data_IF_389584143441
#
_entry.id   IF_389584143441
#
_cell.length_a   1.000
_cell.length_b   1.000
_cell.length_c   1.000
_cell.angle_alpha   90.00
_cell.angle_beta   90.00
_cell.angle_gamma   90.00
#
_symmetry.space_group_name_H-M   'P 1'
#
loop_
_entity.id
_entity.type
_entity.pdbx_description
1 polymer ?
#
# COMPACT_ATOMS: atom_id res chain seq x y z
N UNK A 1 48.77 -6.33 -9.75
CA UNK A 1 47.49 -6.83 -10.57
C UNK A 1 46.24 -6.84 -10.35
N UNK A 2 45.93 -6.00 -9.31
CA UNK A 2 44.64 -6.53 -8.54
C UNK A 2 43.69 -5.00 -8.58
N UNK A 3 44.83 -4.24 -9.34
CA UNK A 3 43.67 -2.70 -9.00
C UNK A 3 42.73 -2.26 -10.05
N UNK A 4 43.09 -3.18 -11.25
CA UNK A 4 42.34 -3.04 -12.47
C UNK A 4 40.99 -3.73 -12.33
N UNK A 5 40.47 -4.52 -11.52
CA UNK A 5 39.10 -5.36 -11.91
C UNK A 5 38.20 -3.91 -10.71
N UNK A 6 39.12 -3.54 -9.94
CA UNK A 6 37.40 -2.71 -9.31
C UNK A 6 37.31 -1.28 -9.74
N UNK A 7 38.30 -1.09 -10.78
CA UNK A 7 37.94 0.14 -11.40
C UNK A 7 37.08 0.08 -12.70
N UNK A 8 36.51 -1.11 -13.01
CA UNK A 8 35.59 -0.93 -14.48
C UNK A 8 34.58 -1.91 -13.91
N UNK A 9 34.16 -1.82 -12.71
CA UNK A 9 33.14 -2.40 -12.13
C UNK A 9 32.18 -1.25 -11.59
N UNK A 10 33.23 -0.57 -10.70
CA UNK A 10 32.58 1.29 -10.28
C UNK A 10 32.07 1.84 -11.56
N UNK A 11 33.29 2.11 -12.84
CA UNK A 11 32.34 2.96 -14.19
C UNK A 11 30.94 2.11 -14.43
N UNK A 12 31.01 0.61 -14.73
CA UNK A 12 29.35 0.51 -14.97
C UNK A 12 28.26 0.75 -14.07
N UNK A 13 28.71 0.48 -12.48
CA UNK A 13 27.84 1.07 -11.98
C UNK A 13 27.21 2.42 -11.97
N UNK A 14 27.99 3.60 -11.99
CA UNK A 14 28.24 4.88 -12.21
C UNK A 14 27.05 4.76 -13.14
N UNK A 15 27.38 3.98 -14.46
CA UNK A 15 26.70 4.66 -15.66
C UNK A 15 25.36 4.19 -15.48
N UNK A 16 24.97 2.92 -15.25
CA UNK A 16 23.54 2.23 -14.98
C UNK A 16 22.66 3.02 -13.87
N UNK A 17 23.55 3.85 -12.63
CA UNK A 17 22.73 4.25 -12.24
C UNK A 17 21.64 5.89 -12.75
N UNK A 18 23.39 6.54 -13.72
CA UNK A 18 23.21 7.70 -14.00
C UNK A 18 21.82 7.50 -14.87
N UNK A 19 21.76 6.34 -16.28
CA UNK A 19 20.59 5.93 -17.33
C UNK A 19 19.20 5.75 -16.13
N UNK A 20 19.48 5.23 -14.94
CA UNK A 20 18.34 4.87 -14.08
C UNK A 20 17.99 6.18 -13.72
N UNK A 21 18.72 7.37 -13.41
CA UNK A 21 18.48 8.58 -13.12
C UNK A 21 17.92 9.42 -13.91
N UNK A 22 18.22 9.54 -14.83
CA UNK A 22 17.31 9.88 -16.35
C UNK A 22 15.83 9.66 -16.48
N UNK A 23 15.79 8.07 -16.64
CA UNK A 23 14.92 7.69 -16.82
C UNK A 23 13.66 7.82 -15.66
N UNK A 24 13.95 8.15 -14.40
CA UNK A 24 13.15 8.49 -13.01
C UNK A 24 12.65 9.81 -13.22
N UNK A 25 13.25 10.60 -13.76
CA UNK A 25 13.27 11.82 -14.08
C UNK A 25 12.02 12.10 -14.89
N UNK A 26 11.91 11.54 -16.15
CA UNK A 26 10.98 11.24 -17.01
C UNK A 26 9.50 11.02 -16.30
N UNK A 27 9.98 9.49 -15.80
CA UNK A 27 8.26 9.14 -15.06
C UNK A 27 8.05 10.23 -14.06
N UNK A 28 9.07 10.61 -13.01
CA UNK A 28 8.70 11.48 -12.09
C UNK A 28 7.90 12.67 -12.64
N UNK A 29 8.16 13.89 -13.03
CA UNK A 29 7.23 14.54 -14.48
C UNK A 29 5.84 14.03 -14.27
N UNK A 30 5.75 12.71 -15.04
CA UNK A 30 4.11 12.27 -15.10
C UNK A 30 3.91 11.89 -13.44
N UNK A 31 4.32 11.78 -12.59
CA UNK A 31 3.62 11.20 -11.35
C UNK A 31 3.17 12.62 -10.94
N UNK A 32 4.44 13.83 -11.39
CA UNK A 32 4.14 15.13 -10.40
C UNK A 32 2.74 15.46 -10.96
N UNK A 33 1.88 14.87 -12.49
CA UNK A 33 0.72 15.68 -13.01
C UNK A 33 -0.07 15.11 -12.39
N UNK A 34 -0.41 13.93 -12.18
CA UNK A 34 -0.83 13.16 -11.06
C UNK A 34 -1.35 13.70 -9.99
N UNK A 35 -0.45 13.99 -9.53
CA UNK A 35 -0.42 14.82 -7.98
C UNK A 35 -0.86 15.84 -8.15
N UNK A 36 -0.85 16.67 -8.94
CA UNK A 36 -1.66 18.24 -9.35
C UNK A 36 -3.02 18.10 -9.54
N UNK A 37 -2.87 16.86 -9.98
CA UNK A 37 -4.69 16.36 -10.54
C UNK A 37 -4.97 16.25 -9.76
N UNK A 38 -5.00 15.25 -8.74
CA UNK A 38 -5.11 14.61 -7.33
C UNK A 38 -5.59 15.82 -6.52
N UNK A 39 -4.97 16.94 -6.71
CA UNK A 39 -4.93 18.11 -5.76
C UNK A 39 -6.05 18.96 -5.80
N UNK A 40 -6.47 18.49 -7.20
CA UNK A 40 -7.97 19.85 -7.22
C UNK A 40 -9.19 19.05 -6.67
N UNK A 41 -9.25 17.81 -6.61
CA UNK A 41 -10.48 17.29 -5.60
C UNK A 41 -9.82 16.93 -3.88
N UNK A 42 -9.16 16.47 -3.95
CA UNK A 42 -7.89 15.94 -2.64
C UNK A 42 -7.63 17.49 -1.56
N UNK A 43 -8.09 17.88 -0.76
CA UNK A 43 -7.98 19.08 0.07
C UNK A 43 -6.84 18.75 1.03
N UNK A 44 -5.73 18.68 1.51
CA UNK A 44 -4.77 17.78 2.77
C UNK A 44 -4.44 16.56 2.01
N UNK A 45 -4.10 15.86 2.80
CA UNK A 45 -3.95 14.34 3.05
C UNK A 45 -2.88 14.07 1.82
N UNK A 46 -2.23 15.33 1.78
CA UNK A 46 -0.93 14.73 0.24
C UNK A 46 -0.05 13.65 1.31
N UNK A 47 0.17 13.53 2.38
CA UNK A 47 1.00 12.35 2.85
C UNK A 47 0.42 10.79 2.45
N UNK A 48 -1.05 11.22 2.82
CA UNK A 48 -1.75 9.89 2.51
C UNK A 48 -1.97 9.14 1.03
N UNK A 49 -2.02 10.60 -0.25
CA UNK A 49 -2.23 10.11 -1.38
C UNK A 49 -0.79 9.88 -1.96
N UNK A 50 0.19 9.96 -1.62
CA UNK A 50 1.80 9.69 -1.97
C UNK A 50 1.72 8.08 -1.48
N UNK A 51 1.19 7.63 -0.12
CA UNK A 51 1.54 6.48 0.09
C UNK A 51 0.75 5.42 -0.51
N UNK A 52 -0.53 5.70 -0.83
CA UNK A 52 -1.47 5.25 -1.61
C UNK A 52 -0.46 5.22 -3.06
N UNK A 53 -0.05 6.36 -3.49
CA UNK A 53 0.65 5.73 -4.97
C UNK A 53 2.23 4.75 -4.77
N UNK A 54 2.66 5.24 -3.83
CA UNK A 54 4.05 4.21 -3.14
C UNK A 54 3.80 2.80 -3.30
N UNK A 55 2.32 2.37 -2.47
CA UNK A 55 1.66 1.00 -2.40
C UNK A 55 1.17 0.39 -3.94
N UNK A 56 0.87 1.65 -5.08
CA UNK A 56 0.25 1.45 -6.17
C UNK A 56 1.35 1.01 -7.05
N UNK A 57 2.61 1.94 -7.06
CA UNK A 57 3.60 1.57 -8.10
C UNK A 57 4.66 0.05 -7.01
N UNK A 58 4.60 -0.11 -6.12
CA UNK A 58 5.22 -1.17 -5.80
C UNK A 58 4.07 -2.44 -6.20
N UNK A 59 3.36 -2.17 -6.78
CA UNK A 59 2.34 -3.29 -6.87
C UNK A 59 1.79 -3.84 -5.82
N UNK A 60 1.71 -3.37 -4.53
CA UNK A 60 1.08 -3.89 -3.09
C UNK A 60 0.00 -3.08 -2.84
N UNK A 61 -0.56 -3.45 -1.77
CA UNK A 61 -2.43 -3.46 -1.71
C UNK A 61 -2.17 -2.45 -0.27
N UNK A 62 -3.04 -1.56 0.30
CA UNK A 62 -3.24 -0.86 1.56
C UNK A 62 -4.68 -1.00 2.07
N UNK A 63 -4.28 -0.96 3.36
CA UNK A 63 -4.94 -1.01 4.70
C UNK A 63 -5.47 0.62 5.41
N UNK A 64 -6.64 0.95 5.35
CA UNK A 64 -6.44 2.06 5.83
C UNK A 64 -7.49 1.99 6.88
N UNK A 65 -6.77 2.69 7.79
CA UNK A 65 -7.04 2.80 9.12
C UNK A 65 -7.75 4.59 9.50
N UNK A 66 -8.92 4.52 9.66
CA UNK A 66 -9.62 6.07 9.89
C UNK A 66 -11.30 5.71 10.75
N UNK A 67 -11.35 6.83 11.45
CA UNK A 67 -13.21 7.16 11.70
C UNK A 67 -13.27 7.46 10.59
N UNK A 68 -15.10 7.48 10.63
CA UNK A 68 -15.73 7.87 9.47
C UNK A 68 -15.77 9.14 9.23
N UNK A 69 -16.26 9.18 7.77
CA UNK A 69 -16.12 10.78 7.02
C UNK A 69 -15.05 11.63 6.89
N UNK A 70 -14.16 10.59 6.61
CA UNK A 70 -12.65 10.79 6.01
C UNK A 70 -12.40 11.16 4.60
N UNK A 71 -13.73 11.11 3.80
CA UNK A 71 -13.55 11.07 1.95
C UNK A 71 -13.14 9.94 1.22
N UNK A 72 -12.72 8.64 2.44
CA UNK A 72 -12.12 7.13 1.80
C UNK A 72 -12.46 6.99 0.06
N UNK A 73 -14.03 7.16 0.17
CA UNK A 73 -14.47 6.47 -1.13
C UNK A 73 -14.37 8.03 -1.96
N UNK A 74 -14.38 9.29 -1.65
CA UNK A 74 -13.69 10.50 -2.49
C UNK A 74 -12.55 10.25 -2.95
N UNK A 75 -11.18 10.04 -2.15
CA UNK A 75 -10.03 9.56 -2.43
C UNK A 75 -9.40 8.20 -3.54
N UNK A 76 -10.27 7.20 -3.44
CA UNK A 76 -10.15 6.14 -3.98
C UNK A 76 -10.99 6.05 -5.89
N UNK A 77 -11.73 7.02 -5.71
CA UNK A 77 -12.63 7.76 -7.23
C UNK A 77 -11.59 8.56 -7.37
N UNK A 78 -11.29 9.90 -7.03
CA UNK A 78 -10.54 10.58 -7.52
C UNK A 78 -8.66 10.27 -8.44
N UNK A 79 -8.51 9.36 -7.57
CA UNK A 79 -6.95 8.33 -7.65
C UNK A 79 -7.71 7.63 -8.96
N UNK A 80 -8.43 6.54 -8.82
CA UNK A 80 -9.24 6.11 -10.17
C UNK A 80 -9.05 6.74 -11.43
N UNK A 81 -9.67 7.58 -11.27
CA UNK A 81 -10.42 8.36 -12.35
C UNK A 81 -8.81 9.46 -12.92
N UNK A 82 -7.88 9.75 -12.21
CA UNK A 82 -6.84 10.19 -12.54
C UNK A 82 -6.04 9.21 -13.72
N UNK A 83 -5.60 7.78 -12.89
CA UNK A 83 -5.38 7.04 -13.54
C UNK A 83 -5.78 6.30 -14.59
N UNK A 84 -7.32 6.46 -14.95
CA UNK A 84 -7.55 5.84 -16.00
C UNK A 84 -8.31 4.26 -15.69
N UNK A 85 -8.13 4.26 -14.31
CA UNK A 85 -8.42 2.47 -14.26
C UNK A 85 -9.97 2.71 -13.68
N UNK A 86 -10.22 1.09 -14.13
CA UNK A 86 -11.73 1.24 -13.25
C UNK A 86 -11.91 0.85 -12.04
N UNK A 87 -12.85 1.38 -11.58
CA UNK A 87 -13.07 1.54 -10.15
C UNK A 87 -14.37 0.88 -9.21
N UNK A 88 -14.67 0.55 -7.96
CA UNK A 88 -15.40 -0.49 -7.73
C UNK A 88 -15.39 -0.20 -5.76
N UNK A 89 -17.04 0.25 -5.33
CA UNK A 89 -16.78 0.38 -3.72
C UNK A 89 -17.48 -1.05 -3.28
N UNK A 90 -17.10 -1.77 -2.14
CA UNK A 90 -17.56 -3.13 -1.92
C UNK A 90 -17.65 -2.63 -0.06
N UNK A 91 -19.04 -2.50 0.03
CA UNK A 91 -19.45 -2.30 1.60
C UNK A 91 -19.64 -3.73 2.10
N UNK A 92 -18.54 -4.03 3.02
CA UNK A 92 -18.64 -5.04 3.73
C UNK A 92 -19.68 -5.15 4.90
N UNK A 93 -20.33 -6.11 5.08
CA UNK A 93 -21.69 -6.52 6.10
C UNK A 93 -21.42 -8.03 6.47
N UNK A 94 -22.14 -8.42 7.71
CA UNK A 94 -22.25 -9.21 8.47
C UNK A 94 -22.80 -10.35 7.50
N UNK A 95 -24.28 -10.42 6.18
CA UNK A 95 -24.78 -10.88 5.25
C UNK A 95 -23.31 -11.30 4.12
N UNK A 96 -22.92 -10.72 3.52
CA UNK A 96 -22.10 -10.61 2.20
C UNK A 96 -21.28 -12.20 2.48
N UNK A 97 -21.35 -12.38 1.08
CA UNK A 97 -21.11 -13.78 0.74
C UNK A 97 -19.76 -13.77 -0.18
N UNK A 98 -19.36 -14.30 -0.22
CA UNK A 98 -17.48 -14.60 -1.38
C UNK A 98 -18.27 -14.76 -2.67
N UNK A 99 -19.91 -14.99 -2.98
CA UNK A 99 -19.43 -14.94 -4.18
C UNK A 99 -20.23 -13.56 -4.87
N UNK A 100 -20.36 -12.81 -3.72
CA UNK A 100 -21.26 -11.59 -3.55
C UNK A 100 -19.71 -10.53 -4.73
N UNK A 101 -18.63 -11.07 -4.13
CA UNK A 101 -17.43 -10.37 -4.50
C UNK A 101 -16.83 -10.87 -5.70
N UNK A 102 -16.48 -12.52 -5.71
CA UNK A 102 -16.20 -13.00 -6.66
C UNK A 102 -16.51 -13.02 -8.21
N UNK A 103 -17.92 -13.09 -7.83
CA UNK A 103 -19.03 -13.85 -9.01
C UNK A 103 -19.34 -15.47 -8.65
N UNK A 104 -20.11 -15.86 -9.28
CA UNK A 104 -20.76 -17.34 -9.30
C UNK A 104 -21.61 -17.12 -11.03
N UNK A 105 -21.78 -18.80 -10.88
CA UNK A 105 -22.15 -19.13 -12.25
C UNK A 105 -23.86 -19.40 -11.95
N UNK A 106 -24.53 -18.81 -13.25
CA UNK A 106 -26.01 -18.59 -13.23
C UNK A 106 -26.28 -19.53 -14.43
N UNK A 107 -27.50 -19.48 -14.34
CA UNK A 107 -28.39 -20.59 -15.50
C UNK A 107 -29.01 -19.18 -16.28
N UNK A 108 -28.65 -19.06 -17.57
CA UNK A 108 -29.83 -18.07 -18.51
C UNK A 108 -30.57 -19.02 -19.12
N UNK A 109 -31.72 -18.69 -18.57
CA UNK A 109 -32.48 -19.31 -19.71
C UNK A 109 -32.65 -18.75 -20.99
N UNK A 110 -32.53 -17.86 -21.21
CA UNK A 110 -32.56 -17.11 -22.86
C UNK A 110 -31.44 -18.59 -23.44
N UNK A 111 -30.73 -19.42 -23.01
CA UNK A 111 -29.47 -19.87 -24.20
C UNK A 111 -29.44 -21.24 -23.24
N UNK A 112 -30.33 -21.39 -21.96
CA UNK A 112 -30.10 -22.54 -22.18
C UNK A 112 -28.64 -23.23 -21.43
N UNK A 113 -28.34 -22.30 -20.80
CA UNK A 113 -27.08 -22.35 -20.91
C UNK A 113 -26.13 -21.94 -19.32
N UNK A 114 -25.47 -22.48 -18.57
CA UNK A 114 -24.64 -21.80 -17.24
C UNK A 114 -23.40 -20.75 -17.52
N UNK A 115 -23.47 -19.96 -17.43
CA UNK A 115 -22.80 -18.73 -17.71
C UNK A 115 -22.57 -18.22 -16.34
N UNK A 116 -21.44 -17.47 -16.23
CA UNK A 116 -20.06 -17.24 -15.08
C UNK A 116 -20.38 -15.57 -15.35
N UNK A 117 -21.15 -15.26 -14.24
CA UNK A 117 -20.98 -13.76 -13.80
C UNK A 117 -19.98 -13.22 -12.80
N UNK A 118 -19.07 -12.19 -13.69
CA UNK A 118 -18.19 -11.99 -12.72
C UNK A 118 -18.64 -11.14 -11.61
N UNK A 119 -17.90 -11.32 -10.20
CA UNK A 119 -18.32 -10.07 -9.09
C UNK A 119 -17.34 -8.96 -9.32
N UNK A 120 -17.57 -7.73 -8.65
CA UNK A 120 -17.22 -6.86 -8.72
C UNK A 120 -15.28 -6.55 -8.75
N UNK A 121 -14.49 -8.18 -7.73
CA UNK A 121 -13.53 -8.12 -7.80
C UNK A 121 -12.72 -7.96 -8.88
N UNK A 122 -13.24 -8.07 -10.00
CA UNK A 122 -12.92 -7.65 -11.54
C UNK A 122 -12.52 -6.47 -12.01
N UNK A 123 -12.70 -5.52 -11.44
CA UNK A 123 -12.16 -4.39 -11.06
C UNK A 123 -10.94 -3.88 -11.14
N UNK A 124 -10.38 -2.85 -11.46
CA UNK A 124 -8.56 -2.25 -11.20
C UNK A 124 -8.65 -1.89 -9.48
N UNK A 125 -9.12 -1.45 -9.60
CA UNK A 125 -9.45 -0.90 -8.05
C UNK A 125 -10.40 -0.88 -7.13
N UNK A 126 -10.10 -1.23 -5.97
CA UNK A 126 -11.24 -1.88 -5.41
C UNK A 126 -11.19 -1.33 -3.91
N UNK A 127 -12.25 -0.56 -3.23
CA UNK A 127 -12.35 -0.14 -2.27
C UNK A 127 -13.50 -0.85 -1.12
N UNK A 128 -12.68 -1.81 -0.14
CA UNK A 128 -13.00 -2.89 0.11
C UNK A 128 -13.60 -2.42 1.65
N UNK A 129 -14.76 -1.57 1.70
CA UNK A 129 -15.19 -0.43 2.35
C UNK A 129 -15.60 -1.50 4.08
N UNK A 130 -14.98 -1.07 5.36
CA UNK A 130 -14.90 -1.83 6.39
C UNK A 130 -15.39 -3.23 6.31
N UNK A 131 -13.52 -3.65 5.96
CA UNK A 131 -13.75 -5.27 5.79
C UNK A 131 -13.75 -5.74 6.46
N UNK A 132 -13.39 -5.37 7.98
CA UNK A 132 -14.23 -6.18 9.55
C UNK A 132 -14.90 -6.71 10.00
N UNK A 133 -15.82 -6.03 8.96
CA UNK A 133 -17.49 -6.32 9.61
C UNK A 133 -17.99 -7.96 8.64
N UNK A 134 -17.48 -8.06 7.74
CA UNK A 134 -17.95 -9.51 7.03
C UNK A 134 -17.26 -10.40 7.56
N UNK A 135 -17.35 -11.76 7.42
CA UNK A 135 -17.54 -13.10 8.14
C UNK A 135 -16.04 -13.15 7.64
N UNK A 136 -15.25 -14.16 8.44
CA UNK A 136 -13.62 -14.60 7.89
C UNK A 136 -13.47 -14.96 6.52
N UNK A 137 -14.79 -15.94 5.99
CA UNK A 137 -14.77 -16.21 4.89
C UNK A 137 -14.65 -15.54 3.55
N UNK A 138 -15.49 -14.58 3.85
CA UNK A 138 -15.56 -13.55 3.10
C UNK A 138 -14.44 -12.50 3.01
N UNK A 139 -13.66 -12.03 4.14
CA UNK A 139 -12.24 -11.97 4.01
C UNK A 139 -11.59 -12.40 3.34
N UNK A 140 -10.94 -13.59 3.88
CA UNK A 140 -10.21 -14.63 3.19
C UNK A 140 -10.19 -14.98 1.44
N UNK A 141 -11.54 -14.78 1.37
CA UNK A 141 -11.48 -14.57 -0.17
C UNK A 141 -10.95 -13.72 -0.95
N UNK A 142 -11.20 -12.59 -0.64
CA UNK A 142 -10.38 -11.20 -0.88
C UNK A 142 -9.22 -11.41 -0.63
N UNK A 143 -8.67 -12.04 0.35
CA UNK A 143 -7.17 -11.98 0.64
C UNK A 143 -6.52 -12.61 -0.38
N UNK A 144 -7.21 -14.36 -0.43
CA UNK A 144 -6.54 -15.00 -1.52
C UNK A 144 -6.78 -14.25 -2.75
N UNK A 145 -7.99 -13.63 -3.51
CA UNK A 145 -7.64 -12.68 -4.52
C UNK A 145 -6.42 -12.06 -4.77
N UNK A 146 -5.91 -11.05 -3.84
CA UNK A 146 -5.16 -10.10 -3.69
C UNK A 146 -3.35 -10.80 -3.79
N UNK A 147 -3.47 -11.78 -2.99
CA UNK A 147 -2.13 -12.40 -3.38
C UNK A 147 -1.76 -13.30 -4.66
N UNK A 148 -3.11 -13.94 -4.75
CA UNK A 148 -2.46 -14.89 -6.37
C UNK A 148 -3.08 -13.89 -7.40
N UNK A 149 -3.70 -12.85 -7.81
CA UNK A 149 -4.33 -11.97 -8.93
C UNK A 149 -4.56 -12.51 -9.89
N UNK A 150 -5.49 -13.56 -9.35
CA UNK A 150 -6.64 -14.56 -9.72
C UNK A 150 -7.69 -15.13 -8.84
N UNK A 151 -9.20 -15.50 -9.67
CA UNK A 151 -10.12 -16.23 -8.75
C UNK A 151 -10.61 -17.08 -9.22
N UNK A 152 -11.28 -18.44 -8.47
CA UNK A 152 -11.61 -19.55 -8.90
C UNK A 152 -13.22 -19.48 -9.17
N UNK A 153 -13.96 -19.44 -9.96
CA UNK A 153 -15.46 -19.76 -10.47
C UNK A 153 -15.67 -21.07 -10.40
N UNK A 154 -16.34 -22.21 -9.44
CA UNK A 154 -16.87 -22.98 -10.25
C UNK A 154 -15.97 -24.27 -10.80
N UNK A 155 -14.78 -23.84 -10.63
CA UNK A 155 -13.36 -24.74 -11.01
C UNK A 155 -13.12 -24.51 -12.18
N UNK A 156 -13.07 -23.34 -12.67
CA UNK A 156 -12.33 -22.09 -13.86
C UNK A 156 -11.81 -20.92 -13.19
N UNK A 157 -10.87 -21.10 -13.42
CA UNK A 157 -9.72 -19.66 -12.98
C UNK A 157 -9.68 -18.23 -13.95
N UNK A 158 -10.14 -17.82 -13.34
CA UNK A 158 -9.36 -16.19 -14.20
C UNK A 158 -8.72 -15.18 -13.64
N UNK A 159 -7.63 -14.91 -14.22
CA UNK A 159 -6.86 -13.35 -14.27
C UNK A 159 -7.52 -12.65 -14.01
N UNK A 160 -7.05 -11.45 -12.43
CA UNK A 160 -7.52 -10.34 -12.13
C UNK A 160 -6.56 -8.92 -13.71
N UNK A 161 -7.42 -8.33 -14.03
CA UNK A 161 -6.75 -7.16 -14.83
C UNK A 161 -5.63 -6.49 -13.78
N UNK A 162 -4.29 -6.05 -14.74
CA UNK A 162 -3.56 -5.41 -13.93
C UNK A 162 -3.82 -3.78 -14.79
N UNK A 163 -3.30 -2.70 -13.70
CA UNK A 163 -2.94 -2.79 -12.36
C UNK A 163 -4.63 -2.96 -11.60
N UNK A 164 -3.58 -4.13 -10.23
CA UNK A 164 -5.18 -4.41 -9.23
C UNK A 164 -4.85 -3.86 -7.97
N UNK A 165 -5.30 -3.09 -7.32
CA UNK A 165 -4.77 -2.16 -6.13
C UNK A 165 -6.25 -2.51 -5.30
N UNK A 166 -6.26 -3.10 -4.14
CA UNK A 166 -7.35 -3.63 -2.85
C UNK A 166 -6.99 -2.13 -2.00
N UNK A 167 -7.47 -1.04 -1.64
CA UNK A 167 -7.79 -0.43 -0.69
C UNK A 167 -8.54 -1.03 0.42
N UNK A 168 -8.70 -1.54 1.81
CA UNK A 168 -9.21 -2.12 2.35
C UNK A 168 -9.39 -1.01 3.53
N UNK A 169 -10.47 -0.85 4.26
CA UNK A 169 -10.71 0.20 5.05
C UNK A 169 -11.23 -0.58 6.81
N UNK A 170 -10.57 -0.29 7.65
CA UNK A 170 -11.17 -0.23 8.60
C UNK A 170 -11.29 0.42 10.10
N UNK A 171 -12.30 0.67 10.70
CA UNK A 171 -12.53 1.81 11.66
C UNK A 171 -12.39 1.46 12.89
N UNK A 172 -11.22 2.33 14.02
CA UNK A 172 -10.64 1.41 14.99
C UNK A 172 -11.61 1.59 16.35
N UNK A 173 -12.43 2.58 16.10
CA UNK A 173 -13.67 2.95 17.07
C UNK A 173 -15.02 1.69 17.14
N UNK A 174 -14.81 0.85 16.14
CA UNK A 174 -16.18 0.15 15.92
C UNK A 174 -15.66 -1.31 16.31
N UNK A 175 -16.18 -1.98 17.49
CA UNK A 175 -15.96 -2.67 18.04
C UNK A 175 -16.93 -3.81 18.09
N UNK A 176 -17.90 -3.65 18.13
CA UNK A 176 -19.40 -4.23 18.41
C UNK A 176 -19.76 -4.67 16.48
N UNK A 177 -20.01 -6.17 16.46
CA UNK A 177 -20.63 -6.52 15.13
C UNK A 177 -19.23 -6.68 14.42
N UNK A 178 -18.07 -6.97 14.60
CA UNK A 178 -16.82 -6.61 14.19
C UNK A 178 -16.23 -7.76 14.06
N UNK A 179 -15.49 -8.64 13.01
CA UNK A 179 -13.98 -9.86 13.10
C UNK A 179 -13.30 -9.33 12.79
N UNK A 180 -12.45 -9.38 14.01
CA UNK A 180 -11.07 -8.82 13.72
C UNK A 180 -10.37 -10.11 12.35
N UNK A 181 -9.46 -8.57 11.60
CA UNK A 181 -8.58 -9.86 11.08
C UNK A 181 -7.70 -10.57 11.19
N UNK A 182 -7.33 -11.53 11.39
CA UNK A 182 -5.87 -12.57 12.12
C UNK A 182 -4.53 -11.65 11.35
N UNK A 183 -3.71 -11.28 12.26
CA UNK A 183 -2.58 -10.69 12.20
C UNK A 183 -1.78 -11.26 10.69
N UNK A 184 -1.87 -12.66 10.27
CA UNK A 184 -1.37 -13.52 9.05
C UNK A 184 -1.70 -12.94 8.00
N UNK A 185 -2.96 -12.56 7.88
CA UNK A 185 -3.80 -11.98 6.88
C UNK A 185 -3.89 -10.74 6.74
N UNK A 186 -3.47 -9.23 7.67
CA UNK A 186 -3.29 -8.01 7.85
C UNK A 186 -1.72 -8.17 6.96
N UNK A 187 -0.70 -9.18 7.19
CA UNK A 187 0.73 -8.96 6.77
C UNK A 187 0.52 -8.93 5.15
N UNK A 188 -0.25 -9.25 4.32
CA UNK A 188 -0.77 -9.22 3.12
C UNK A 188 -0.14 -8.08 2.53
N UNK A 189 -1.18 -7.09 3.57
CA UNK A 189 -1.12 -5.83 2.82
C UNK A 189 0.55 -5.06 2.92
N UNK A 190 0.75 -4.13 1.81
CA UNK A 190 2.01 -3.79 2.07
C UNK A 190 2.34 -2.79 2.68
N UNK A 191 1.54 -1.96 3.38
CA UNK A 191 1.37 -0.72 4.01
C UNK A 191 0.12 -0.29 4.77
N UNK A 192 0.34 -0.17 6.03
CA UNK A 192 -0.94 0.49 6.88
C UNK A 192 -1.12 1.50 7.11
N UNK A 193 -1.67 2.54 6.38
CA UNK A 193 -1.85 3.89 6.54
C UNK A 193 -2.63 4.18 7.49
N UNK A 194 -2.41 5.07 8.39
CA UNK A 194 -3.93 5.74 9.33
C UNK A 194 -3.64 7.10 8.48
N UNK A 195 -5.18 7.36 8.49
CA UNK A 195 -5.69 8.61 8.05
C UNK A 195 -6.42 9.21 9.28
N UNK A 196 -6.11 10.66 9.49
CA UNK A 196 -5.84 11.50 10.70
C UNK A 196 -6.74 12.27 10.73
N UNK A 197 -7.59 13.24 11.30
CA UNK A 197 -8.35 14.26 10.81
C UNK A 197 -7.61 15.15 10.01
N UNK A 198 -7.96 16.07 9.03
CA UNK A 198 -7.50 17.00 8.88
C UNK A 198 -7.08 18.38 9.12
N UNK A 199 -6.11 19.97 8.90
CA UNK A 199 -6.01 20.82 10.07
C UNK A 199 -7.03 21.54 9.87
N UNK A 200 -7.30 22.28 10.66
CA UNK A 200 -8.27 23.28 10.57
C UNK A 200 -8.09 24.65 9.40
N UNK A 201 -6.82 24.20 8.98
CA UNK A 201 -6.62 25.27 7.18
C UNK A 201 -6.91 24.19 6.25
N UNK A 202 -6.67 23.23 6.09
CA UNK A 202 -7.45 21.77 5.59
C UNK A 202 -9.04 21.93 5.14
N UNK A 203 -9.53 22.46 6.62
CA UNK A 203 -11.26 21.97 6.35
C UNK A 203 -11.80 23.12 6.33
N UNK A 204 -10.84 24.47 6.49
CA UNK A 204 -11.64 25.49 5.78
C UNK A 204 -11.22 25.65 4.18
N UNK A 205 -10.60 25.30 3.76
CA UNK A 205 -10.77 24.94 2.38
C UNK A 205 -11.26 24.00 1.48
N UNK A 206 -11.93 23.19 2.78
CA UNK A 206 -12.32 21.90 2.15
C UNK A 206 -13.79 22.76 2.31
N UNK A 207 -14.08 23.17 2.96
CA UNK A 207 -15.52 24.33 3.49
C UNK A 207 -15.87 25.02 2.30
N UNK A 208 -14.53 25.67 1.78
CA UNK A 208 -14.83 26.75 0.78
C UNK A 208 -14.92 26.34 -0.59
N UNK A 209 -14.43 25.01 -0.95
CA UNK A 209 -14.82 24.38 -2.19
C UNK A 209 -16.13 24.02 -1.96
N UNK A 210 -16.69 23.44 -0.99
CA UNK A 210 -17.87 23.10 -0.92
C UNK A 210 -19.14 23.59 -1.20
N UNK A 211 -18.71 24.85 -0.45
CA UNK A 211 -20.21 26.15 -0.65
C UNK A 211 -19.69 26.64 -2.19
N UNK A 212 -19.08 27.05 -3.02
CA UNK A 212 -18.61 27.03 -4.22
C UNK A 212 -19.56 26.43 -5.14
N UNK A 213 -20.35 25.41 -4.53
CA UNK A 213 -20.61 24.13 -5.91
C UNK A 213 -20.04 24.02 -7.43
N UNK A 214 -18.90 23.71 -7.03
CA UNK A 214 -17.88 23.49 -8.09
C UNK A 214 -17.57 21.96 -7.47
N UNK A 215 -18.38 20.91 -7.98
CA UNK A 215 -17.25 19.78 -7.98
C UNK A 215 -15.96 19.68 -8.81
N UNK A 216 -15.07 19.27 -8.70
CA UNK A 216 -13.56 19.74 -9.32
C UNK A 216 -13.51 18.22 -9.62
N UNK A 217 -14.19 18.34 -11.63
CA UNK A 217 -14.14 17.29 -12.14
C UNK A 217 -12.51 17.16 -12.64
N UNK A 218 -11.90 15.66 -12.00
CA UNK A 218 -10.60 15.68 -12.58
C UNK A 218 -10.62 14.70 -13.77
N UNK A 219 -9.18 14.92 -14.74
CA UNK A 219 -9.00 14.28 -15.94
C UNK A 219 -8.08 13.28 -15.90
N UNK A 220 -8.36 12.09 -16.61
CA UNK A 220 -7.17 11.07 -16.71
C UNK A 220 -6.36 11.84 -17.16
N UNK A 221 -4.84 11.56 -16.24
CA UNK A 221 -3.52 11.82 -16.78
C UNK A 221 -3.00 10.82 -17.78
N UNK A 222 -3.05 9.36 -17.30
CA UNK A 222 -2.24 8.51 -17.72
C UNK A 222 -3.16 7.08 -17.88
N UNK A 223 -2.96 5.72 -18.36
CA UNK A 223 -3.56 4.98 -18.49
C UNK A 223 -3.28 3.97 -18.06
N UNK A 224 -3.95 2.96 -17.86
CA UNK A 224 -3.34 1.35 -17.52
C UNK A 224 -2.51 0.79 -17.37
N UNK A 225 -1.50 0.98 -18.79
CA UNK A 225 -0.51 0.36 -19.38
C UNK A 225 0.64 1.55 -18.44
N UNK A 226 0.20 2.88 -18.59
CA UNK A 226 1.47 3.42 -17.66
C UNK A 226 1.66 2.93 -16.66
N UNK A 227 0.45 3.04 -15.58
CA UNK A 227 0.56 2.70 -14.30
C UNK A 227 1.68 1.08 -14.26
N UNK A 228 1.45 0.41 -15.07
CA UNK A 228 1.80 -1.27 -15.27
C UNK A 228 3.84 -0.70 -16.09
N UNK A 229 3.67 0.22 -16.29
CA UNK A 229 4.72 0.54 -17.02
C UNK A 229 5.65 0.94 -15.39
N UNK A 230 5.28 2.13 -15.01
CA UNK A 230 5.50 2.59 -13.69
C UNK A 230 5.94 1.48 -12.36
N UNK A 231 4.89 0.25 -12.32
CA UNK A 231 5.13 -0.72 -11.58
C UNK A 231 6.62 -1.46 -11.98
N UNK A 232 7.03 -1.87 -13.61
CA UNK A 232 8.21 -2.42 -13.60
C UNK A 232 8.82 -2.01 -13.49
N UNK A 233 9.48 -1.00 -14.35
CA UNK A 233 10.43 0.54 -13.80
C UNK A 233 10.50 0.16 -12.58
N UNK A 234 9.81 0.47 -11.34
CA UNK A 234 10.15 0.65 -9.93
C UNK A 234 10.85 -0.29 -9.37
N UNK A 235 10.52 -1.58 -9.70
CA UNK A 235 11.25 -2.88 -10.28
C UNK A 235 13.13 -2.35 -10.30
N UNK A 236 13.09 -1.86 -10.62
CA UNK A 236 15.01 -1.92 -11.76
C UNK A 236 15.53 -0.88 -10.85
N UNK A 237 14.79 0.09 -9.99
CA UNK A 237 15.73 1.07 -8.93
C UNK A 237 16.71 0.20 -8.29
N UNK A 238 17.75 1.06 -8.56
CA UNK A 238 18.62 0.58 -7.73
C UNK A 238 18.83 0.43 -6.26
N UNK A 239 19.16 -0.86 -6.02
CA UNK A 239 19.60 -0.64 -4.11
C UNK A 239 21.18 -1.09 -3.79
N UNK A 240 21.32 -0.29 -2.88
CA UNK A 240 22.76 -0.92 -2.70
C UNK A 240 22.91 -1.91 -1.44
N UNK A 241 23.94 -2.97 -1.47
CA UNK A 241 23.97 -3.49 -0.52
C UNK A 241 24.10 -3.12 1.21
N UNK A 242 24.30 -2.23 0.96
CA UNK A 242 24.44 -1.51 2.55
C UNK A 242 22.88 -0.92 2.76
N UNK A 243 22.57 -0.67 1.78
CA UNK A 243 20.46 -0.37 2.30
C UNK A 243 19.83 -1.88 2.61
N UNK A 244 20.18 -2.96 2.02
CA UNK A 244 19.91 -4.37 2.23
C UNK A 244 20.15 -4.80 3.66
N UNK A 245 21.27 -4.52 3.90
CA UNK A 245 22.07 -4.78 5.06
C UNK A 245 21.17 -3.91 6.17
N UNK A 246 20.71 -2.66 6.36
CA UNK A 246 20.00 -1.85 7.07
C UNK A 246 18.49 -1.99 7.34
N UNK A 247 17.86 -2.66 6.07
CA UNK A 247 16.71 -3.11 5.97
C UNK A 247 16.50 -4.34 6.89
N UNK A 248 17.66 -5.42 6.66
CA UNK A 248 17.67 -6.21 7.07
C UNK A 248 17.89 -6.45 8.67
N UNK A 249 18.51 -5.89 9.46
CA UNK A 249 18.82 -4.77 10.89
C UNK A 249 18.02 -4.51 11.22
N UNK A 250 17.16 -3.45 10.73
CA UNK A 250 15.67 -2.89 11.33
C UNK A 250 14.46 -3.91 11.77
N UNK A 251 14.73 -4.99 10.04
CA UNK A 251 13.27 -6.08 10.54
C UNK A 251 13.97 -7.20 11.68
N UNK A 252 14.76 -7.42 11.88
CA UNK A 252 15.39 -8.23 13.03
C UNK A 252 15.52 -7.08 14.30
N UNK A 253 15.83 -6.13 14.14
CA UNK A 253 15.75 -5.75 15.94
C UNK A 253 14.16 -5.82 16.21
N UNK A 254 13.26 -5.76 15.10
CA UNK A 254 11.92 -6.30 15.61
C UNK A 254 11.57 -7.58 16.53
N UNK A 255 12.46 -8.49 16.46
CA UNK A 255 12.39 -10.20 16.66
C UNK A 255 13.42 -10.18 17.66
N UNK A 256 14.74 -9.65 17.66
CA UNK A 256 16.00 -9.52 18.71
C UNK A 256 16.34 -8.30 18.77
N UNK A 257 15.36 -7.36 19.58
CA UNK A 257 15.93 -6.12 20.26
C UNK A 257 17.26 -5.95 21.19
N UNK A 258 17.16 -7.20 21.73
CA UNK A 258 18.68 -7.26 22.54
C UNK A 258 19.94 -7.46 21.69
N UNK A 259 19.95 -7.92 20.74
CA UNK A 259 21.38 -7.66 19.40
C UNK A 259 21.32 -7.02 19.50
N UNK A 260 20.89 -5.16 19.46
CA UNK A 260 20.93 -3.74 19.24
C UNK A 260 20.76 -3.26 20.41
N UNK A 261 20.79 -3.80 21.73
CA UNK A 261 21.04 -2.70 23.18
C UNK A 261 19.22 -2.43 23.67
N UNK A 262 18.32 -2.49 22.70
CA UNK A 262 16.95 -2.02 22.75
C UNK A 262 16.56 -2.52 23.59
N UNK A 263 15.66 -1.62 24.96
CA UNK A 263 14.96 -2.33 25.75
C UNK A 263 13.59 -2.35 25.72
N UNK A 264 13.20 -3.67 24.35
CA UNK A 264 11.88 -3.79 23.77
C UNK A 264 11.93 -4.82 24.15
N UNK A 265 12.27 -5.68 24.34
CA UNK A 265 11.82 -7.11 24.76
C UNK A 265 10.75 -7.28 25.20
N UNK A 266 10.07 -6.72 26.27
CA UNK A 266 8.75 -6.76 26.93
C UNK A 266 7.91 -6.25 26.34
N UNK A 267 8.01 -5.42 25.28
CA UNK A 267 6.82 -4.52 24.53
C UNK A 267 6.51 -5.29 23.12
N UNK A 268 7.25 -5.94 22.60
CA UNK A 268 6.79 -6.64 21.21
C UNK A 268 6.79 -8.26 21.80
N UNK A 269 5.70 -8.79 21.73
CA UNK A 269 5.29 -10.39 21.43
C UNK A 269 5.70 -11.14 20.38
N UNK A 270 5.41 -10.57 19.31
CA UNK A 270 6.30 -11.42 17.55
C UNK A 270 6.67 -9.87 16.77
N UNK A 271 8.21 -10.27 16.38
CA UNK A 271 8.31 -9.16 15.58
C UNK A 271 8.19 -9.16 13.94
N UNK A 272 8.26 -8.71 13.01
CA UNK A 272 8.06 -8.65 11.74
C UNK A 272 8.19 -9.86 10.56
N UNK A 273 7.48 -10.44 9.72
CA UNK A 273 7.84 -11.78 9.09
C UNK A 273 9.15 -10.88 7.80
N UNK A 274 9.75 -11.73 7.57
CA UNK A 274 10.51 -11.69 6.11
C UNK A 274 9.47 -10.75 5.14
N UNK A 275 8.36 -10.92 5.14
CA UNK A 275 7.38 -9.92 4.13
C UNK A 275 7.92 -8.30 4.23
N UNK A 276 8.14 -8.07 5.53
CA UNK A 276 8.80 -6.83 5.74
C UNK A 276 9.73 -6.11 5.05
N UNK A 277 10.77 -6.97 5.09
CA UNK A 277 11.98 -6.81 4.70
C UNK A 277 11.71 -6.20 2.97
N UNK A 278 10.82 -7.03 2.10
CA UNK A 278 10.39 -7.01 0.99
C UNK A 278 9.89 -5.51 0.62
N UNK A 279 8.94 -5.82 1.60
CA UNK A 279 7.80 -4.34 1.44
C UNK A 279 8.86 -2.66 1.74
N UNK A 280 9.48 -3.41 2.46
CA UNK A 280 10.74 -2.00 2.76
C UNK A 280 11.11 -1.98 1.78
N UNK A 281 11.82 -2.50 0.72
CA UNK A 281 12.71 -2.39 -0.45
C UNK A 281 11.81 -1.74 -1.85
N UNK A 282 10.50 -2.79 -1.58
CA UNK A 282 9.34 -2.49 -2.55
C UNK A 282 8.95 -1.02 -2.52
N UNK A 283 8.36 -0.35 -1.50
CA UNK A 283 8.43 0.37 -1.23
C UNK A 283 8.92 1.87 -1.00
N UNK A 284 10.59 1.28 -0.76
CA UNK A 284 11.36 2.62 -0.60
C UNK A 284 11.94 2.62 -2.16
N UNK A 285 11.62 1.31 -3.21
CA UNK A 285 12.29 1.74 -4.83
C UNK A 285 11.10 2.78 -5.18
N UNK A 286 9.77 2.16 -5.19
CA UNK A 286 8.40 3.55 -5.66
C UNK A 286 8.52 4.54 -5.60
N UNK A 287 8.98 4.97 -3.74
CA UNK A 287 9.26 6.39 -3.52
C UNK A 287 10.35 6.82 -3.94
N UNK A 288 11.15 6.36 -4.12
CA UNK A 288 12.53 7.14 -4.75
C UNK A 288 12.67 7.15 -6.26
N UNK A 289 11.55 6.22 -7.01
CA UNK A 289 11.03 6.68 -8.55
C UNK A 289 10.19 8.21 -8.46
N UNK A 290 9.04 8.32 -7.38
CA UNK A 290 8.23 8.99 -7.42
C UNK A 290 8.97 10.68 -7.22
N UNK A 291 10.60 10.41 -6.66
CA UNK A 291 11.05 11.85 -6.31
C UNK A 291 12.38 11.65 -7.36
N UNK A 292 12.24 11.31 -8.52
CA UNK A 292 13.02 11.05 -9.20
C UNK A 292 14.28 10.64 -10.02
N UNK A 293 14.51 9.83 -8.33
CA UNK A 293 15.78 8.87 -8.10
C UNK A 293 15.73 7.57 -8.98
N UNK A 294 17.19 7.08 -9.55
CA UNK A 294 17.21 5.88 -9.71
C UNK A 294 17.56 4.91 -8.95
N UNK A 295 18.05 5.47 -7.71
CA UNK A 295 18.16 4.59 -6.67
C UNK A 295 17.37 4.76 -5.41
N UNK A 296 17.70 3.87 -4.00
CA UNK A 296 17.14 3.95 -2.90
C UNK A 296 18.40 5.09 -1.89
N UNK A 297 17.58 5.35 -1.25
CA UNK A 297 18.74 6.14 -0.18
C UNK A 297 17.68 5.76 1.28
N UNK A 298 18.48 6.00 2.54
CA UNK A 298 17.75 5.32 3.83
C UNK A 298 16.88 6.34 4.33
N UNK A 299 16.71 7.24 3.98
CA UNK A 299 15.47 8.29 4.28
C UNK A 299 14.60 7.54 3.35
N UNK A 300 14.88 7.12 2.36
CA UNK A 300 13.00 6.49 1.65
C UNK A 300 12.77 5.32 2.55
N UNK A 301 13.92 4.48 2.98
CA UNK A 301 12.96 3.76 4.26
C UNK A 301 12.56 3.77 5.22
N UNK A 302 13.25 4.76 6.00
CA UNK A 302 12.79 5.68 7.51
C UNK A 302 11.18 5.78 6.73
N UNK A 303 11.02 6.74 5.40
CA UNK A 303 9.59 7.46 5.56
C UNK A 303 8.53 6.73 4.91
N UNK A 304 8.75 5.17 4.76
CA UNK A 304 7.57 4.31 4.41
C UNK A 304 7.70 3.01 5.54
N UNK A 305 8.63 3.46 6.91
CA UNK A 305 8.86 1.98 7.62
C UNK A 305 8.07 2.17 8.51
N UNK A 306 6.75 3.40 9.06
CA UNK A 306 5.56 3.22 9.82
C UNK A 306 4.70 2.22 9.01
N UNK A 307 4.21 2.60 8.18
CA UNK A 307 3.51 2.25 6.91
C UNK A 307 3.58 0.88 6.77
N UNK A 308 4.67 0.42 6.51
CA UNK A 308 5.06 -0.89 6.65
C UNK A 308 5.22 -1.78 7.99
N UNK A 309 5.97 -1.37 8.88
CA UNK A 309 5.99 -2.68 10.07
C UNK A 309 5.42 -2.19 11.00
N UNK A 310 4.05 -0.97 11.46
CA UNK A 310 2.97 -0.86 12.35
C UNK A 310 2.32 -2.35 12.45
N UNK A 311 1.71 -2.80 11.41
CA UNK A 311 1.08 -3.84 11.68
C UNK A 311 1.55 -5.45 11.05
N UNK A 312 2.80 -5.47 11.33
CA UNK A 312 3.26 -6.53 11.12
C UNK A 312 4.31 -6.56 13.01
N UNK A 313 4.35 -5.50 13.62
CA UNK A 313 4.64 -6.04 15.23
C UNK A 313 3.55 -5.92 16.04
N UNK A 314 3.77 -7.46 16.60
CA UNK A 314 2.41 -7.26 17.34
C UNK A 314 3.04 -6.98 19.02
N UNK A 315 1.81 -6.10 19.59
CA UNK A 315 2.62 -6.02 21.23
C UNK A 315 2.24 -6.86 21.84
N UNK A 316 2.74 -6.62 22.92
CA UNK A 316 2.46 -7.21 24.16
C UNK A 316 1.48 -6.80 24.98
N UNK A 317 0.85 -8.04 25.55
CA UNK A 317 0.00 -7.06 26.63
C UNK A 317 0.60 -5.99 27.81
N UNK A 318 2.04 -6.31 28.15
CA UNK A 318 2.62 -4.84 28.92
C UNK A 318 2.68 -4.20 28.42
N UNK A 319 2.87 -3.70 26.35
CA UNK A 319 3.22 -3.26 26.15
C UNK A 319 1.60 -1.95 25.81
N UNK A 320 0.73 -2.99 25.65
CA UNK A 320 -0.85 -2.06 25.51
C UNK A 320 -0.72 -1.84 27.19
N UNK A 321 -0.78 -2.58 28.58
CA UNK A 321 -1.26 -1.53 29.48
C UNK A 321 -0.14 -0.68 29.91
N UNK A 322 0.99 -0.24 29.18
CA UNK A 322 1.69 0.75 29.43
C UNK A 322 1.72 1.98 28.50
N UNK A 323 0.74 1.76 27.54
CA UNK A 323 0.05 2.65 26.52
C UNK A 323 0.98 2.71 25.00
N UNK A 324 2.33 1.76 25.25
CA UNK A 324 3.41 1.96 24.43
C UNK A 324 2.75 1.30 22.81
N UNK A 325 2.47 2.37 21.81
CA UNK A 325 2.11 1.88 19.88
C UNK A 325 3.52 1.56 19.60
N UNK A 326 3.21 1.06 18.52
CA UNK A 326 3.84 0.04 17.66
C UNK A 326 4.84 1.47 16.82
N UNK A 327 4.32 2.10 16.40
CA UNK A 327 4.96 3.37 15.69
C UNK A 327 6.20 3.48 16.78
N UNK A 328 5.90 3.81 17.95
CA UNK A 328 6.96 4.38 18.95
C UNK A 328 8.47 3.45 18.99
N UNK A 329 7.72 2.09 18.70
CA UNK A 329 8.73 1.05 19.12
C UNK A 329 9.54 0.95 17.47
N UNK A 330 8.86 0.95 16.15
CA UNK A 330 9.43 1.72 14.84
C UNK A 330 10.17 2.64 15.49
N UNK A 331 9.87 4.07 15.62
CA UNK A 331 11.15 5.43 16.20
C UNK A 331 12.29 5.00 16.96
N UNK A 332 11.82 4.26 18.08
CA UNK A 332 13.38 3.81 18.64
C UNK A 332 14.02 2.96 17.89
N UNK A 333 13.61 2.09 17.10
CA UNK A 333 14.59 1.26 16.60
C UNK A 333 15.19 2.16 14.89
N UNK A 334 14.51 3.13 14.61
CA UNK A 334 14.95 3.61 13.64
C UNK A 334 16.40 5.04 13.72
N UNK A 335 15.97 5.32 15.46
CA UNK A 335 17.14 6.26 15.92
C UNK A 335 18.46 5.56 16.49
N UNK A 336 18.21 3.78 16.65
CA UNK A 336 19.13 3.24 17.32
C UNK A 336 19.88 2.71 16.18
N UNK A 337 19.39 2.20 14.91
CA UNK A 337 20.05 1.17 13.92
C UNK A 337 20.40 2.26 12.71
N UNK A 338 21.74 2.84 12.80
CA UNK A 338 22.31 3.14 11.72
C UNK A 338 23.07 1.99 10.43
N UNK A 339 23.32 3.20 9.48
CA UNK A 339 23.79 2.40 8.30
C UNK A 339 25.61 2.26 8.29
N UNK A 340 25.88 1.02 8.10
CA UNK A 340 26.84 0.02 8.27
C UNK A 340 27.85 -0.06 7.40
#
# INVERSE_FOLDING_TARGET
MALRANDASFTTNDQVISALNEQSQAHSEVISQIFSEISKSIVGQKDVVEKIMVALISDGHVLLESVPGLAKTLLAKTISEVLGVSTVRIQFTPDLLPADILGTKIYKKSSEQFDIEKGPIFNNFILADEINRAPPKVQSALLEAMQEKQVTIHGETFVLSAPFLVMATQNPIESEGTYKLPDAQVDRFAMKILISYPSIDDEKSIIARFASSNESLVNPVITSDKVIELQKFSQSIYVDESIINYVTRIVDATRNPQNYNLDLKNAIEFGASPRASLWLIKTAKALALIHGRGFVIPEDIKSVAHEVLRHRIILSFEADVNKISADQIIDTILENIQIS
#
